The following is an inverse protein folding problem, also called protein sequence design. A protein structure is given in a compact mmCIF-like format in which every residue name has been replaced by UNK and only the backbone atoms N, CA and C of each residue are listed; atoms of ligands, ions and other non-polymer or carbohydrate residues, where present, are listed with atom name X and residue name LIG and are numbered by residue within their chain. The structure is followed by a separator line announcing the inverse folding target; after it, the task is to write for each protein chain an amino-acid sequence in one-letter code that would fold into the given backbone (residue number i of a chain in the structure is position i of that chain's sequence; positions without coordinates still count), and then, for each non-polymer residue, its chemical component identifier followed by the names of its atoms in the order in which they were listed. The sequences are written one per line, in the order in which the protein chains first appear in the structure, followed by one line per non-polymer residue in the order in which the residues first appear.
data_IF_692772844416
#
_entry.id   IF_692772844416
#
_cell.length_a   1.000
_cell.length_b   1.000
_cell.length_c   1.000
_cell.angle_alpha   90.00
_cell.angle_beta   90.00
_cell.angle_gamma   90.00
#
_symmetry.space_group_name_H-M   'P 1'
#
loop_
_entity.id
_entity.type
_entity.pdbx_description
1 polymer ?
#
# COMPACT_ATOMS: atom_id res chain seq x y z
N UNK A 1 11.73 12.45 15.84
CA UNK A 1 12.27 10.76 15.05
C UNK A 1 12.02 10.65 14.18
N UNK A 2 12.20 11.07 12.96
CA UNK A 2 11.76 10.87 11.26
C UNK A 2 12.02 9.15 11.31
N UNK A 3 11.04 8.51 10.94
CA UNK A 3 11.23 7.21 10.70
C UNK A 3 11.83 7.35 8.91
N UNK A 4 12.94 6.80 8.90
CA UNK A 4 13.41 6.45 7.67
C UNK A 4 12.43 5.53 6.89
N UNK A 5 12.29 5.39 5.80
CA UNK A 5 11.35 4.97 4.93
C UNK A 5 11.75 3.92 4.65
N UNK A 6 11.71 2.69 5.10
CA UNK A 6 12.12 1.42 5.17
C UNK A 6 11.77 0.72 3.51
N UNK A 7 12.53 0.69 2.47
CA UNK A 7 12.25 0.49 1.41
C UNK A 7 12.73 -0.55 0.94
N UNK A 8 11.70 -1.52 1.03
CA UNK A 8 12.20 -2.92 0.66
C UNK A 8 11.91 -3.58 -0.33
N UNK A 9 13.36 -3.56 -0.30
CA UNK A 9 13.89 -4.03 -1.80
C UNK A 9 13.45 -5.13 -2.28
N UNK A 10 13.60 -6.06 -1.69
CA UNK A 10 13.16 -6.75 -2.34
C UNK A 10 11.73 -7.62 -2.59
N UNK A 11 11.17 -7.29 -2.39
CA UNK A 11 9.45 -7.26 -2.81
C UNK A 11 9.68 -6.34 -4.35
N UNK A 12 10.03 -5.14 -4.18
CA UNK A 12 10.06 -4.15 -5.42
C UNK A 12 10.61 -4.69 -6.31
N UNK A 13 11.98 -5.64 -6.35
CA UNK A 13 12.34 -6.38 -7.17
C UNK A 13 11.71 -7.56 -7.94
N UNK A 14 10.82 -8.28 -7.01
CA UNK A 14 9.91 -9.08 -7.31
C UNK A 14 9.09 -8.65 -8.50
N UNK A 15 8.38 -7.42 -7.80
CA UNK A 15 7.55 -6.62 -8.83
C UNK A 15 7.74 -6.19 -10.32
N UNK A 16 9.05 -5.69 -10.23
CA UNK A 16 10.00 -5.23 -10.70
C UNK A 16 9.76 -6.16 -12.06
N UNK A 17 10.49 -7.94 -11.83
CA UNK A 17 10.37 -9.05 -12.37
C UNK A 17 9.23 -9.06 -13.17
N UNK A 18 7.66 -9.19 -12.45
CA UNK A 18 6.89 -8.97 -12.33
C UNK A 18 6.05 -8.31 -14.07
N UNK A 19 6.88 -7.17 -13.97
CA UNK A 19 6.49 -6.02 -14.71
C UNK A 19 7.71 -6.63 -16.22
N UNK A 20 8.78 -6.83 -15.95
CA UNK A 20 9.48 -6.85 -16.91
C UNK A 20 9.38 -8.31 -17.90
N UNK A 21 8.60 -9.36 -17.15
CA UNK A 21 7.96 -10.29 -17.67
C UNK A 21 7.12 -9.97 -18.51
N UNK A 22 6.16 -9.27 -18.32
CA UNK A 22 4.94 -8.78 -19.12
C UNK A 22 4.83 -7.79 -19.87
N UNK A 23 6.37 -7.03 -19.80
CA UNK A 23 6.53 -6.16 -21.12
C UNK A 23 7.61 -7.19 -22.01
N UNK A 24 8.17 -7.87 -21.79
CA UNK A 24 8.81 -9.12 -22.88
C UNK A 24 7.43 -9.60 -23.14
N UNK A 25 6.63 -9.88 -22.63
CA UNK A 25 5.15 -10.99 -23.36
C UNK A 25 4.82 -9.99 -24.36
N UNK A 26 4.33 -8.81 -24.44
CA UNK A 26 3.95 -7.53 -25.22
C UNK A 26 5.54 -7.60 -26.31
N UNK A 27 6.26 -7.56 -26.07
CA UNK A 27 7.30 -7.59 -27.02
C UNK A 27 7.48 -8.57 -28.52
N UNK A 28 7.10 -9.68 -27.33
CA UNK A 28 7.36 -10.81 -28.63
C UNK A 28 5.87 -10.99 -29.15
N UNK A 29 4.73 -10.56 -28.46
CA UNK A 29 3.58 -10.23 -29.26
C UNK A 29 3.67 -9.45 -30.42
N UNK A 30 4.61 -8.36 -30.19
CA UNK A 30 4.15 -7.43 -31.43
C UNK A 30 5.76 -8.35 -32.55
N UNK A 31 6.71 -9.41 -32.03
CA UNK A 31 7.79 -9.70 -32.88
C UNK A 31 6.89 -10.64 -33.63
N UNK A 32 6.38 -11.28 -32.93
CA UNK A 32 4.86 -11.92 -33.67
C UNK A 32 4.14 -11.76 -34.75
N UNK A 33 3.48 -10.46 -34.64
CA UNK A 33 2.99 -9.22 -35.70
C UNK A 33 3.49 -9.45 -36.37
N UNK A 34 4.77 -8.54 -36.43
CA UNK A 34 5.67 -8.65 -38.02
C UNK A 34 5.68 -9.53 -38.50
N UNK A 35 6.37 -10.83 -37.90
CA UNK A 35 7.18 -11.94 -38.50
C UNK A 35 6.17 -12.69 -38.98
N UNK A 36 4.40 -12.59 -38.37
CA UNK A 36 3.43 -13.30 -39.27
C UNK A 36 3.12 -13.45 -41.02
N UNK A 37 3.45 -12.39 -41.41
CA UNK A 37 3.03 -12.02 -43.16
C UNK A 37 4.42 -13.23 -44.21
N UNK A 38 5.85 -13.19 -43.24
CA UNK A 38 6.76 -13.67 -43.62
C UNK A 38 6.75 -14.95 -43.76
N UNK A 39 6.37 -15.17 -42.28
CA UNK A 39 6.91 -16.84 -41.39
C UNK A 39 5.44 -17.31 -40.95
N UNK A 40 4.81 -17.76 -40.67
CA UNK A 40 3.81 -18.18 -39.85
C UNK A 40 3.93 -19.22 -39.01
N UNK A 41 4.77 -19.73 -39.06
CA UNK A 41 4.93 -20.92 -38.37
C UNK A 41 6.04 -20.34 -37.07
N UNK A 42 7.26 -19.49 -37.79
CA UNK A 42 8.03 -18.69 -36.23
C UNK A 42 7.31 -17.51 -35.40
N UNK A 43 6.04 -16.98 -36.12
CA UNK A 43 5.12 -16.27 -35.42
C UNK A 43 4.63 -16.91 -34.63
N UNK A 44 3.67 -18.24 -34.81
CA UNK A 44 3.20 -18.67 -33.85
C UNK A 44 4.12 -19.21 -32.50
N UNK A 45 5.82 -19.80 -32.60
CA UNK A 45 6.66 -20.03 -31.39
C UNK A 45 6.56 -18.58 -30.65
N UNK A 46 6.62 -17.26 -31.37
CA UNK A 46 6.98 -16.18 -30.98
C UNK A 46 5.21 -15.71 -29.67
N UNK A 47 4.44 -16.56 -30.46
CA UNK A 47 3.25 -16.44 -29.37
C UNK A 47 3.16 -17.28 -28.24
N UNK A 48 3.74 -18.66 -28.01
CA UNK A 48 4.13 -18.97 -27.34
C UNK A 48 4.52 -18.72 -26.38
N UNK A 49 6.14 -18.52 -26.80
CA UNK A 49 7.25 -17.53 -26.33
C UNK A 49 6.41 -16.50 -25.19
N UNK A 50 5.53 -15.64 -25.95
CA UNK A 50 5.28 -14.55 -25.21
C UNK A 50 4.01 -15.08 -23.88
N UNK A 51 3.25 -16.62 -24.40
CA UNK A 51 2.64 -17.40 -22.97
C UNK A 51 3.32 -17.58 -22.22
N UNK A 52 4.63 -18.07 -22.42
CA UNK A 52 5.44 -18.20 -21.09
C UNK A 52 6.34 -16.94 -19.93
N UNK A 53 6.20 -16.23 -21.01
CA UNK A 53 6.91 -14.84 -19.80
C UNK A 53 5.07 -14.49 -19.25
N UNK A 54 4.13 -14.55 -20.01
CA UNK A 54 2.92 -14.16 -18.71
C UNK A 54 3.12 -15.17 -17.84
N UNK A 55 3.44 -16.79 -17.79
CA UNK A 55 3.23 -17.46 -16.76
C UNK A 55 4.80 -17.16 -15.87
N UNK A 56 6.07 -16.32 -16.51
CA UNK A 56 7.00 -16.04 -16.02
C UNK A 56 6.62 -15.00 -14.75
N UNK A 57 5.85 -13.92 -15.13
CA UNK A 57 4.65 -12.60 -14.47
C UNK A 57 4.23 -13.01 -13.54
N UNK A 58 3.11 -14.34 -13.88
CA UNK A 58 2.67 -15.04 -12.90
C UNK A 58 3.58 -15.21 -11.51
N UNK A 59 4.60 -16.38 -11.72
CA UNK A 59 5.43 -16.70 -10.79
C UNK A 59 6.51 -15.47 -9.99
N UNK A 60 6.66 -14.32 -10.62
CA UNK A 60 6.99 -13.23 -9.78
C UNK A 60 5.98 -12.91 -8.53
N UNK A 61 4.81 -12.52 -9.17
CA UNK A 61 3.51 -11.98 -8.45
C UNK A 61 3.21 -13.14 -7.49
N UNK A 62 3.43 -14.19 -7.38
CA UNK A 62 3.03 -15.36 -6.27
C UNK A 62 3.72 -15.45 -5.23
N UNK A 63 5.25 -15.07 -6.11
CA UNK A 63 6.92 -14.99 -4.88
C UNK A 63 6.68 -13.81 -4.16
N UNK A 64 6.27 -12.48 -4.53
CA UNK A 64 5.98 -11.10 -3.99
C UNK A 64 4.97 -10.80 -3.32
N UNK A 65 3.73 -11.92 -3.48
CA UNK A 65 2.82 -11.56 -2.15
C UNK A 65 3.12 -12.79 -1.28
N UNK A 66 3.95 -13.55 -1.72
CA UNK A 66 4.73 -14.19 -0.40
C UNK A 66 5.38 -13.60 0.43
N UNK A 67 6.00 -13.00 -0.08
CA UNK A 67 7.14 -12.59 0.47
C UNK A 67 6.95 -11.49 1.59
N UNK A 68 5.78 -10.12 0.83
CA UNK A 68 5.33 -9.43 1.60
C UNK A 68 4.45 -9.97 2.92
N UNK A 69 3.89 -10.81 2.68
CA UNK A 69 3.32 -11.69 4.14
C UNK A 69 4.11 -11.65 5.43
N UNK A 70 5.36 -12.64 4.34
CA UNK A 70 6.43 -13.04 5.91
C UNK A 70 7.55 -11.60 6.14
N UNK A 71 7.42 -10.72 5.24
CA UNK A 71 8.12 -9.13 5.90
C UNK A 71 6.96 -8.24 6.84
N UNK A 72 6.00 -8.65 6.98
CA UNK A 72 4.58 -8.05 8.05
C UNK A 72 4.83 -6.87 7.88
N UNK A 73 5.07 -5.54 6.53
CA UNK A 73 4.59 -4.78 6.04
C UNK A 73 4.84 -4.32 4.67
N UNK A 74 3.89 -4.22 3.78
CA UNK A 74 3.85 -3.93 2.80
C UNK A 74 4.33 -2.35 2.70
N UNK A 75 4.31 -1.80 1.70
CA UNK A 75 4.64 0.07 1.61
C UNK A 75 3.49 0.50 0.76
N UNK A 76 3.10 1.30 0.95
CA UNK A 76 2.19 1.88 0.52
C UNK A 76 2.22 2.13 -1.55
N UNK A 77 3.88 2.50 -1.35
CA UNK A 77 4.16 2.66 -2.95
C UNK A 77 4.40 1.12 -3.51
N UNK A 78 4.51 -0.01 -2.93
CA UNK A 78 4.94 -1.43 -3.39
C UNK A 78 3.55 -1.72 -3.71
N UNK A 79 2.52 -1.68 -3.18
CA UNK A 79 1.30 -2.17 -3.41
C UNK A 79 0.56 -1.11 -4.66
N UNK A 80 0.72 -0.34 -4.44
CA UNK A 80 0.73 0.79 -5.81
C UNK A 80 1.29 0.12 -7.23
N UNK A 81 3.01 0.07 -7.00
CA UNK A 81 3.65 -0.31 -8.30
C UNK A 81 3.23 -1.97 -8.32
N UNK A 82 2.77 -2.84 -7.72
CA UNK A 82 2.23 -4.55 -7.75
C UNK A 82 1.07 -4.26 -8.85
N UNK A 83 0.37 -3.37 -8.48
CA UNK A 83 -1.03 -2.94 -9.09
C UNK A 83 -0.76 -2.46 -10.44
N UNK A 84 0.24 -1.65 -10.55
CA UNK A 84 0.53 -1.24 -12.24
C UNK A 84 1.22 -2.43 -12.76
N UNK A 85 2.18 -3.56 -12.64
CA UNK A 85 2.99 -4.36 -12.73
C UNK A 85 1.81 -5.32 -13.12
N UNK A 86 0.25 -5.54 -12.42
CA UNK A 86 -0.68 -6.37 -12.91
C UNK A 86 -1.35 -6.24 -13.82
N UNK A 87 -1.40 -4.68 -13.99
CA UNK A 87 -2.55 -4.49 -15.50
C UNK A 87 -1.81 -4.15 -16.24
N UNK A 88 -0.34 -4.59 -16.68
CA UNK A 88 0.80 -4.55 -17.60
C UNK A 88 0.46 -6.19 -17.81
N UNK A 89 1.08 -7.40 -16.94
CA UNK A 89 1.31 -8.48 -17.11
C UNK A 89 -0.10 -9.59 -17.41
N UNK A 90 -0.79 -8.95 -16.83
CA UNK A 90 -1.93 -9.56 -16.94
C UNK A 90 -3.74 -9.23 -17.23
N UNK A 91 -3.38 -8.17 -17.72
CA UNK A 91 -4.10 -7.27 -18.66
C UNK A 91 -3.78 -6.40 -19.86
N UNK A 92 -2.47 -6.23 -20.00
CA UNK A 92 -2.20 -5.45 -21.14
C UNK A 92 -1.74 -7.01 -21.96
N UNK A 93 -0.75 -7.88 -21.82
CA UNK A 93 -0.69 -9.01 -22.24
C UNK A 93 -1.01 -9.65 -22.44
N UNK A 94 -2.15 -10.48 -21.78
CA UNK A 94 -2.88 -11.42 -22.61
C UNK A 94 -4.22 -10.67 -23.38
N UNK A 95 -4.91 -9.52 -23.11
CA UNK A 95 -5.91 -8.63 -24.37
C UNK A 95 -5.01 -8.53 -25.28
N UNK A 96 -3.63 -8.16 -25.58
CA UNK A 96 -3.00 -8.44 -27.15
C UNK A 96 -2.89 -9.52 -27.82
N UNK A 97 -2.41 -10.31 -26.96
CA UNK A 97 -2.33 -12.06 -27.35
C UNK A 97 -3.63 -12.49 -28.20
N UNK A 98 -5.03 -12.44 -27.11
CA UNK A 98 -5.96 -12.97 -27.94
C UNK A 98 -7.00 -12.31 -28.71
N UNK A 99 -6.45 -10.52 -28.89
CA UNK A 99 -6.61 -10.09 -29.79
C UNK A 99 -6.36 -10.59 -31.08
N UNK A 100 -4.66 -10.93 -30.86
CA UNK A 100 -4.12 -11.73 -31.92
C UNK A 100 -4.81 -13.19 -32.27
N UNK A 101 -4.50 -14.03 -31.34
CA UNK A 101 -5.17 -15.08 -31.53
C UNK A 101 -6.28 -15.81 -31.75
N UNK A 102 -6.97 -15.23 -31.02
CA UNK A 102 -8.60 -15.65 -31.46
C UNK A 102 -9.40 -14.75 -31.70
N UNK A 103 -9.18 -13.29 -31.91
CA UNK A 103 -9.98 -12.29 -32.50
C UNK A 103 -9.76 -11.98 -33.34
N UNK A 104 -8.89 -12.65 -34.03
CA UNK A 104 -8.33 -12.44 -35.61
C UNK A 104 -9.41 -12.27 -36.80
N UNK A 105 -10.25 -13.18 -36.79
CA UNK A 105 -11.65 -13.79 -37.53
C UNK A 105 -12.72 -12.51 -37.21
N UNK A 106 -12.47 -11.72 -36.59
CA UNK A 106 -14.03 -10.74 -36.12
C UNK A 106 -13.37 -9.63 -36.61
N UNK A 107 -14.63 -8.98 -37.18
CA UNK A 107 -14.38 -7.44 -37.57
C UNK A 107 -12.99 -6.81 -36.28
N UNK A 108 -12.38 -5.92 -37.09
CA UNK A 108 -11.17 -5.42 -36.41
C UNK A 108 -11.94 -4.43 -35.30
N UNK A 109 -13.09 -3.71 -35.67
CA UNK A 109 -13.44 -2.88 -34.77
C UNK A 109 -14.12 -3.89 -33.39
N UNK A 110 -14.62 -4.78 -33.67
CA UNK A 110 -15.74 -5.64 -32.78
C UNK A 110 -14.56 -6.46 -31.83
N UNK A 111 -13.33 -7.33 -32.47
CA UNK A 111 -12.16 -7.69 -31.61
C UNK A 111 -10.70 -6.66 -30.68
N UNK A 112 -10.96 -5.41 -31.56
CA UNK A 112 -10.78 -4.39 -30.74
C UNK A 112 -11.34 -3.97 -29.14
N UNK A 113 -12.25 -4.06 -29.63
CA UNK A 113 -13.48 -3.90 -28.57
C UNK A 113 -13.43 -5.02 -27.47
N UNK A 114 -13.77 -6.01 -27.51
CA UNK A 114 -13.82 -6.88 -26.87
C UNK A 114 -12.38 -6.90 -25.84
N UNK A 115 -10.99 -6.85 -26.80
CA UNK A 115 -9.81 -7.01 -26.03
C UNK A 115 -9.83 -5.87 -25.11
N UNK A 116 -10.07 -4.32 -25.43
CA UNK A 116 -10.28 -3.72 -24.51
C UNK A 116 -11.53 -4.08 -23.13
N UNK A 117 -12.44 -4.25 -23.23
CA UNK A 117 -13.15 -4.95 -22.61
C UNK A 117 -12.84 -5.34 -21.29
N UNK A 118 -11.96 -6.22 -21.64
CA UNK A 118 -11.38 -7.19 -20.95
C UNK A 118 -10.45 -6.51 -20.31
N UNK A 119 -9.71 -6.00 -20.93
CA UNK A 119 -8.53 -4.96 -19.95
C UNK A 119 -9.10 -4.29 -18.89
N UNK A 120 -10.11 -3.41 -19.27
CA UNK A 120 -11.20 -2.57 -18.41
C UNK A 120 -11.70 -3.42 -17.06
N UNK A 121 -12.39 -4.17 -17.36
CA UNK A 121 -13.04 -5.08 -16.11
C UNK A 121 -11.70 -5.74 -15.55
N UNK A 122 -10.58 -5.75 -15.61
CA UNK A 122 -9.72 -6.38 -15.39
C UNK A 122 -8.92 -5.16 -13.95
N UNK A 123 -8.52 -4.27 -14.88
CA UNK A 123 -8.25 -3.25 -14.62
C UNK A 123 -9.42 -2.27 -13.31
N UNK A 124 -10.50 -2.70 -13.33
CA UNK A 124 -11.39 -2.32 -12.57
C UNK A 124 -11.69 -3.14 -11.41
N UNK A 125 -11.46 -4.29 -11.57
CA UNK A 125 -11.22 -5.33 -10.81
C UNK A 125 -10.25 -5.07 -9.58
N UNK A 126 -9.21 -4.75 -10.02
CA UNK A 126 -7.79 -4.23 -9.12
C UNK A 126 -8.03 -3.11 -8.83
N UNK A 127 -8.20 -1.81 -9.13
CA UNK A 127 -8.67 -0.72 -8.51
C UNK A 127 -9.69 -0.84 -7.56
N UNK A 128 -10.67 -1.64 -7.33
CA UNK A 128 -12.44 -1.82 -6.39
C UNK A 128 -11.22 -2.53 -5.51
N UNK A 129 -10.57 -3.50 -5.60
CA UNK A 129 -9.80 -4.18 -4.48
C UNK A 129 -8.88 -3.22 -3.73
N UNK A 130 -8.05 -2.11 -4.38
CA UNK A 130 -6.67 -1.69 -3.74
C UNK A 130 -8.13 -0.26 -2.63
N UNK A 131 -9.10 0.01 -3.78
CA UNK A 131 -9.99 1.03 -2.48
C UNK A 131 -10.36 0.17 -1.19
N UNK A 132 -10.46 -1.56 -0.79
CA UNK A 132 -10.85 -1.66 0.08
C UNK A 132 -10.27 -2.13 0.95
N UNK A 133 -8.91 -2.41 0.34
CA UNK A 133 -7.81 -2.85 0.87
C UNK A 133 -7.36 -0.88 1.84
N UNK A 134 -7.43 -0.24 1.22
CA UNK A 134 -7.31 1.23 2.00
C UNK A 134 -8.30 1.72 3.02
N UNK A 135 -9.65 1.48 2.66
CA UNK A 135 -10.87 2.06 3.21
C UNK A 135 -10.42 0.35 5.00
N UNK A 136 -9.96 -0.31 4.65
CA UNK A 136 -9.99 -1.35 6.09
C UNK A 136 -8.54 -0.99 6.59
N UNK A 137 -7.73 -0.47 6.35
CA UNK A 137 -6.51 0.21 7.12
C UNK A 137 -6.66 1.32 7.80
N UNK A 138 -7.80 2.40 7.07
CA UNK A 138 -8.00 3.58 8.33
C UNK A 138 -9.23 3.20 9.25
N UNK A 139 -9.87 2.24 9.16
CA UNK A 139 -10.66 1.71 10.23
C UNK A 139 -9.93 0.81 11.33
N UNK A 140 -8.83 0.02 10.96
CA UNK A 140 -8.34 -0.30 12.05
C UNK A 140 -7.41 0.65 12.99
N UNK A 141 -7.01 1.80 12.46
CA UNK A 141 -5.89 2.66 12.80
C UNK A 141 -7.02 4.11 13.12
N UNK A 142 -7.98 4.26 13.82
CA UNK A 142 -8.91 5.50 13.89
C UNK A 142 -8.11 6.83 14.75
N UNK A 143 -7.84 7.74 13.70
CA UNK A 143 -6.90 8.95 13.83
C UNK A 143 -7.13 9.03 15.19
N UNK A 144 -6.23 9.65 16.18
CA UNK A 144 -6.71 10.90 17.32
C UNK A 144 -7.47 11.76 17.51
N UNK A 145 -7.81 12.02 16.07
CA UNK A 145 -8.42 13.29 16.17
C UNK A 145 -10.14 13.10 16.38
N UNK A 146 -10.94 11.53 16.57
CA UNK A 146 -12.25 10.95 16.80
C UNK A 146 -11.73 10.38 18.42
N UNK A 147 -11.18 10.64 18.97
CA UNK A 147 -10.73 10.34 20.75
C UNK A 147 -12.13 11.09 21.13
N UNK A 148 -13.18 10.79 21.37
CA UNK A 148 -14.58 11.93 22.34
C UNK A 148 -13.45 12.74 23.60
N UNK A 149 -13.34 13.99 23.39
CA UNK A 149 -12.70 14.81 24.28
C UNK A 149 -13.34 14.01 25.55
N UNK A 150 -12.01 13.95 26.72
CA UNK A 150 -12.35 13.13 28.30
C UNK A 150 -13.56 14.09 28.62
N UNK A 151 -14.52 13.46 29.44
CA UNK A 151 -15.24 14.84 29.85
C UNK A 151 -14.85 15.44 31.14
N UNK A 152 -15.76 16.53 30.99
CA UNK A 152 -15.20 17.83 31.85
C UNK A 152 -14.84 17.00 33.25
N UNK A 153 -13.53 16.96 33.63
CA UNK A 153 -13.11 16.81 34.96
C UNK A 153 -14.18 17.33 35.64
N UNK A 154 -14.32 17.09 37.38
CA UNK A 154 -15.50 17.76 38.26
C UNK A 154 -14.42 18.55 38.42
N UNK A 155 -15.85 19.54 38.06
CA UNK A 155 -15.50 21.11 38.68
C UNK A 155 -14.90 21.44 39.88
N UNK A 156 -13.44 21.91 40.45
CA UNK A 156 -13.26 22.08 41.06
C UNK A 156 -14.05 23.33 41.57
N UNK A 157 -14.58 23.27 43.09
CA UNK A 157 -15.61 23.46 43.76
C UNK A 157 -14.38 25.13 44.11
N UNK A 158 -14.22 25.81 43.49
CA UNK A 158 -13.46 27.27 44.36
C UNK A 158 -14.58 27.38 45.31
N UNK A 159 -14.22 26.84 46.83
CA UNK A 159 -14.73 27.19 47.53
C UNK A 159 -14.55 29.05 48.09
N UNK A 160 -15.66 29.98 48.78
CA UNK A 160 -15.24 30.99 48.63
C UNK A 160 -14.16 31.36 49.83
N UNK A 161 -13.81 32.57 49.48
CA UNK A 161 -12.76 32.91 50.35
C UNK A 161 -13.21 33.27 52.31
N UNK A 162 -12.88 32.48 52.61
CA UNK A 162 -12.77 31.81 54.48
C UNK A 162 -12.57 33.66 54.88
N UNK A 163 -13.67 34.30 55.21
CA UNK A 163 -13.47 35.38 56.22
C UNK A 163 -12.54 35.73 57.05
N UNK A 164 -11.28 36.33 56.78
CA UNK A 164 -9.75 36.70 57.93
C UNK A 164 -10.39 36.88 59.10
N UNK A 165 -10.32 36.13 60.47
CA UNK A 165 -10.03 36.47 61.11
C UNK A 165 -8.81 37.00 61.78
N UNK A 166 -9.10 38.48 62.10
CA UNK A 166 -7.44 38.51 62.91
C UNK A 166 -7.10 37.66 64.04
N UNK A 167 -5.06 37.83 64.08
CA UNK A 167 -4.97 36.94 64.67
C UNK A 167 -4.47 37.70 66.78
N UNK A 168 -4.62 36.07 67.37
CA UNK A 168 -4.99 37.41 68.80
C UNK A 168 -3.26 37.32 68.99
N UNK A 169 -3.79 38.73 70.07
CA UNK A 169 -2.00 39.38 70.64
C UNK A 169 -0.99 38.07 71.71
N UNK A 170 -0.43 37.76 71.51
CA UNK A 170 0.73 37.20 72.23
C UNK A 170 1.96 37.64 73.01
N UNK A 171 1.87 38.00 73.78
CA UNK A 171 2.92 38.65 75.18
C UNK A 171 3.92 38.03 75.21
N UNK A 172 5.09 39.12 74.64
CA UNK A 172 6.26 38.66 75.10
C UNK A 172 6.74 38.04 76.52
N UNK A 173 7.38 36.44 76.53
CA UNK A 173 8.66 36.11 77.49
C UNK A 173 9.40 35.90 77.17
N UNK A 174 10.69 36.23 77.48
CA UNK A 174 11.92 36.40 77.73
C UNK A 174 12.06 34.77 78.14
N UNK A 175 12.95 34.06 77.88
CA UNK A 175 13.59 33.11 78.68
C UNK A 175 14.74 32.67 78.09
N UNK A 176 15.94 33.16 78.56
CA UNK A 176 17.38 33.09 78.48
C UNK A 176 18.27 31.79 78.41
N UNK A 177 19.74 31.68 77.71
CA UNK A 177 20.48 31.14 78.12
C UNK A 177 20.51 29.40 78.12
N UNK A 178 21.50 29.12 77.59
CA UNK A 178 22.56 28.06 77.79
C UNK A 178 22.89 27.22 77.03
N UNK A 179 24.34 27.67 76.56
CA UNK A 179 25.83 27.10 76.17
C UNK A 179 25.87 25.71 76.10
N UNK A 180 26.50 24.93 75.42
CA UNK A 180 28.27 24.59 75.34
C UNK A 180 27.91 23.36 74.46
N UNK A 181 29.23 23.70 73.60
CA UNK A 181 30.15 22.65 73.14
C UNK A 181 30.53 21.50 73.94
N UNK A 182 31.83 20.71 73.43
CA UNK A 182 31.81 20.07 72.01
C UNK A 182 32.14 18.43 71.94
N UNK A 183 32.20 17.74 70.96
CA UNK A 183 33.46 16.99 70.51
C UNK A 183 32.94 16.39 69.33
#
# INVERSE_FOLDING_TARGET
MAREPKIYVLPNLMTAGNLFCGFMAVLTIFRGLMLAPANPLGAHDLYTQSILFIFGACLFDLLDGRLARLGGRESPFGREFDSLADVVSFGVAPALLVYKVVLVDLPREAGSFIAFLYLLCGAMRLARFNCMAADSEVKDHPTSAQRPSPPPGPAKNTTAPALALPPPKTTAATFHSFRSFPS
#
